data_IF_046911060039
#
_entry.id   IF_046911060039
#
_cell.length_a   1.000
_cell.length_b   1.000
_cell.length_c   1.000
_cell.angle_alpha   90.00
_cell.angle_beta   90.00
_cell.angle_gamma   90.00
#
_symmetry.space_group_name_H-M   'P 1'
#
loop_
_entity.id
_entity.type
_entity.pdbx_description
1 polymer ?
#
# COMPACT_ATOMS: atom_id res chain seq x y z
N UNK A 1 -11.35 4.60 19.59
CA UNK A 1 -10.51 6.17 18.93
C UNK A 1 -9.47 5.67 19.48
N UNK A 2 -8.94 5.30 18.35
CA UNK A 2 -7.25 5.06 17.78
C UNK A 2 -7.08 6.07 16.71
N UNK A 3 -6.32 7.33 17.51
CA UNK A 3 -5.94 8.32 15.82
C UNK A 3 -4.63 8.07 16.06
N UNK A 4 -4.57 7.63 14.50
CA UNK A 4 -2.86 8.00 13.98
C UNK A 4 -2.85 9.43 13.74
N UNK A 5 -1.68 10.17 14.96
CA UNK A 5 -1.94 11.83 15.35
C UNK A 5 -1.56 12.27 13.91
N UNK A 6 -2.49 13.44 13.84
CA UNK A 6 -2.25 14.37 12.73
C UNK A 6 -2.83 14.61 11.57
N UNK A 7 -3.66 13.59 11.39
CA UNK A 7 -4.48 13.97 10.27
C UNK A 7 -6.22 13.64 10.06
N UNK A 8 -6.23 15.30 10.45
CA UNK A 8 -7.90 15.49 10.73
C UNK A 8 -8.69 15.50 9.25
N UNK A 9 -9.83 14.58 9.27
CA UNK A 9 -10.44 14.42 8.61
C UNK A 9 -11.16 15.37 7.75
N UNK A 10 -11.04 16.33 6.76
CA UNK A 10 -11.72 17.10 6.19
C UNK A 10 -12.67 16.12 4.74
N UNK A 11 -14.13 16.39 5.22
CA UNK A 11 -14.87 15.35 4.57
C UNK A 11 -15.35 15.75 3.24
N UNK A 12 -14.23 15.49 2.33
CA UNK A 12 -14.01 15.64 0.66
C UNK A 12 -13.77 13.81 0.53
N UNK A 13 -15.06 14.03 -0.62
CA UNK A 13 -15.32 12.48 -1.52
C UNK A 13 -13.80 12.18 -1.33
N UNK A 14 -13.53 10.53 -1.34
CA UNK A 14 -12.21 10.40 -1.39
C UNK A 14 -11.53 10.36 -3.12
N UNK A 15 -10.49 10.58 -3.25
CA UNK A 15 -10.15 10.74 -4.65
C UNK A 15 -9.58 9.52 -5.08
N UNK A 16 -10.29 8.92 -5.47
CA UNK A 16 -9.76 7.56 -6.03
C UNK A 16 -9.29 7.03 -7.78
N UNK A 17 -9.33 8.30 -8.53
CA UNK A 17 -8.94 8.99 -9.51
C UNK A 17 -8.46 9.32 -9.86
N UNK A 18 -6.86 9.49 -9.72
CA UNK A 18 -5.58 10.66 -10.07
C UNK A 18 -4.19 9.95 -10.42
N UNK A 19 -3.81 10.45 -11.05
CA UNK A 19 -2.43 10.31 -11.90
C UNK A 19 -1.41 8.95 -10.72
N UNK A 20 -1.15 9.56 -9.58
CA UNK A 20 -0.16 9.60 -8.22
C UNK A 20 -0.69 7.94 -8.05
N UNK A 21 -2.15 7.65 -8.26
CA UNK A 21 -2.53 6.48 -7.86
C UNK A 21 -2.11 5.44 -8.87
N UNK A 22 -1.83 5.90 -10.20
CA UNK A 22 -1.34 4.87 -11.31
C UNK A 22 -0.15 4.99 -11.66
N UNK A 23 0.92 5.57 -11.09
CA UNK A 23 2.33 5.79 -10.62
C UNK A 23 2.83 4.73 -10.05
N UNK A 24 1.93 4.74 -8.67
CA UNK A 24 2.11 3.83 -7.52
C UNK A 24 2.03 2.32 -7.86
N UNK A 25 0.32 2.13 -8.67
CA UNK A 25 0.38 0.53 -9.53
C UNK A 25 0.91 0.24 -10.55
N UNK A 26 1.30 1.02 -11.17
CA UNK A 26 2.22 0.66 -12.46
C UNK A 26 3.45 0.51 -11.77
N UNK A 27 4.33 1.12 -10.87
CA UNK A 27 5.35 1.46 -10.66
C UNK A 27 5.75 0.18 -10.35
N UNK A 28 6.98 0.00 -9.97
CA UNK A 28 7.62 -1.38 -8.92
C UNK A 28 8.00 -0.72 -7.22
N UNK A 29 8.11 -1.13 -6.70
CA UNK A 29 8.82 -1.28 -4.91
C UNK A 29 10.22 -1.39 -5.08
N UNK A 30 10.78 -0.80 -4.14
CA UNK A 30 12.37 -1.12 -4.04
C UNK A 30 12.32 -2.70 -3.56
N UNK A 31 13.21 -3.10 -4.46
CA UNK A 31 13.68 -4.71 -4.73
C UNK A 31 13.16 -5.45 -4.81
N UNK A 32 11.92 -4.85 -5.76
CA UNK A 32 11.12 -5.83 -6.66
C UNK A 32 10.78 -5.13 -7.92
N UNK A 33 11.80 -5.65 -9.05
CA UNK A 33 11.55 -5.22 -10.08
C UNK A 33 10.86 -6.08 -11.36
N UNK A 34 10.29 -6.90 -10.87
CA UNK A 34 9.47 -8.18 -11.66
C UNK A 34 8.15 -8.48 -11.79
N UNK A 35 7.58 -7.90 -10.82
CA UNK A 35 5.97 -7.09 -11.03
C UNK A 35 5.65 -5.66 -10.30
N UNK A 36 4.63 -5.38 -11.07
CA UNK A 36 4.06 -3.94 -10.51
C UNK A 36 3.29 -4.12 -9.39
N UNK A 37 3.24 -2.90 -8.82
CA UNK A 37 2.84 -2.85 -7.48
C UNK A 37 1.30 -3.20 -7.25
N UNK A 38 0.45 -3.10 -8.66
CA UNK A 38 -0.80 -3.59 -8.84
C UNK A 38 -1.07 -5.01 -8.64
N UNK A 39 -0.12 -5.59 -9.31
CA UNK A 39 -0.18 -6.87 -9.82
C UNK A 39 -0.05 -7.60 -8.52
N UNK A 40 0.97 -7.58 -7.75
CA UNK A 40 1.61 -7.98 -6.72
C UNK A 40 0.53 -8.10 -5.07
N UNK A 41 -0.12 -7.01 -5.29
CA UNK A 41 -0.93 -6.41 -4.23
C UNK A 41 -2.29 -7.04 -4.37
N UNK A 42 -2.79 -7.14 -6.13
CA UNK A 42 -4.03 -7.69 -6.00
C UNK A 42 -4.64 -9.04 -5.88
N UNK A 43 -3.27 -9.68 -5.93
CA UNK A 43 -2.98 -11.56 -5.68
C UNK A 43 -3.07 -11.68 -3.19
N UNK A 44 -2.70 -10.55 -3.12
CA UNK A 44 -2.39 -10.23 -1.59
C UNK A 44 -3.86 -10.29 -1.03
N UNK A 45 -4.61 -9.19 -1.55
CA UNK A 45 -5.10 -8.31 -0.62
C UNK A 45 -6.72 -8.52 -1.35
N UNK A 46 -7.95 -8.83 -0.60
CA UNK A 46 -9.10 -8.85 -0.79
C UNK A 46 -9.64 -7.48 -1.12
N UNK A 47 -10.37 -7.32 -1.93
CA UNK A 47 -11.29 -5.71 -1.90
C UNK A 47 -10.32 -4.76 -1.57
N UNK A 48 -9.00 -4.72 -2.61
CA UNK A 48 -8.01 -3.42 -2.60
C UNK A 48 -9.00 -2.09 -2.41
N UNK A 49 -8.81 -1.03 -1.49
CA UNK A 49 -9.29 0.41 -2.18
C UNK A 49 -7.83 0.98 -1.52
N UNK A 50 -8.37 1.81 -3.21
CA UNK A 50 -7.03 2.94 -3.52
C UNK A 50 -7.51 4.36 -2.89
N UNK A 51 -6.74 5.21 -2.64
CA UNK A 51 -7.12 6.40 -2.88
C UNK A 51 -5.88 7.66 -2.39
N UNK A 52 -6.44 8.76 -3.22
CA UNK A 52 -4.90 9.61 -3.06
C UNK A 52 -5.02 10.68 -2.24
N UNK A 53 -4.59 11.22 -0.97
CA UNK A 53 -5.11 12.90 -0.53
C UNK A 53 -3.30 13.65 -0.09
N UNK A 54 -3.36 15.09 -0.09
CA UNK A 54 -2.06 15.56 0.19
C UNK A 54 -2.05 15.65 1.64
N UNK A 55 -0.89 15.33 2.11
CA UNK A 55 -0.88 15.53 3.58
C UNK A 55 -0.80 16.84 4.09
N UNK A 56 -0.87 17.15 5.38
CA UNK A 56 -0.52 18.42 5.99
C UNK A 56 0.67 19.04 6.18
N UNK A 57 1.45 18.18 5.45
CA UNK A 57 2.79 18.14 5.21
C UNK A 57 2.81 18.58 3.50
N UNK A 58 2.57 18.88 3.29
CA UNK A 58 1.94 18.79 1.60
C UNK A 58 2.31 17.42 0.73
N UNK A 59 2.92 16.45 1.56
CA UNK A 59 3.02 14.89 1.00
C UNK A 59 2.50 14.43 0.08
N UNK A 60 2.32 13.82 -0.93
CA UNK A 60 1.15 13.57 -1.95
C UNK A 60 1.24 12.23 -1.72
N UNK A 61 -0.01 11.48 -0.84
CA UNK A 61 -0.15 10.34 -0.43
C UNK A 61 -1.07 9.41 -1.12
N UNK A 62 -0.57 8.04 -1.77
CA UNK A 62 -1.47 7.17 -2.12
C UNK A 62 -1.75 6.18 -0.78
N UNK A 63 -2.72 5.66 -0.15
CA UNK A 63 -3.30 5.08 0.22
C UNK A 63 -3.95 3.36 -0.68
N UNK A 64 -3.24 2.38 0.00
CA UNK A 64 -4.07 0.92 -0.41
C UNK A 64 -4.30 0.89 1.01
N UNK A 65 -5.71 0.50 0.94
CA UNK A 65 -6.40 -0.55 2.11
C UNK A 65 -7.01 -2.01 2.09
N UNK A 66 -7.32 -2.57 2.46
CA UNK A 66 -7.69 -3.64 2.28
C UNK A 66 -8.04 -4.90 3.60
N UNK A 67 -8.35 -6.13 3.13
CA UNK A 67 -8.30 -7.59 4.20
C UNK A 67 -7.32 -7.94 2.70
N UNK A 68 -6.80 -9.10 4.29
CA UNK A 68 -5.82 -9.34 3.84
C UNK A 68 -5.17 -10.25 5.52
N UNK A 69 -4.44 -11.57 4.91
CA UNK A 69 -3.83 -12.48 5.36
C UNK A 69 -2.34 -12.15 6.12
N UNK A 70 -2.33 -12.21 7.16
CA UNK A 70 -0.45 -11.86 7.48
C UNK A 70 -0.26 -12.67 8.60
N UNK A 71 0.66 -13.08 8.43
CA UNK A 71 1.28 -14.13 9.57
C UNK A 71 0.23 -15.49 10.37
N UNK A 72 -0.90 -15.55 9.20
CA UNK A 72 -1.60 -16.52 9.48
C UNK A 72 -2.82 -16.11 10.44
N UNK A 73 -2.95 -14.81 10.54
CA UNK A 73 -4.00 -13.91 10.87
C UNK A 73 -5.19 -13.20 9.81
N UNK A 74 -5.68 -13.29 9.71
CA UNK A 74 -6.97 -12.49 8.73
C UNK A 74 -7.01 -10.63 9.62
N UNK A 75 -6.99 -9.53 8.84
CA UNK A 75 -6.94 -8.72 9.73
C UNK A 75 -6.94 -7.32 7.99
N UNK A 76 -7.36 -6.32 8.75
CA UNK A 76 -7.20 -5.10 7.86
C UNK A 76 -5.75 -4.13 7.09
N UNK A 77 -5.31 -4.53 6.49
CA UNK A 77 -3.84 -3.22 5.99
C UNK A 77 -3.93 -2.60 5.84
N UNK A 78 -3.87 -1.27 5.45
CA UNK A 78 -3.24 0.14 5.45
C UNK A 78 -2.03 0.41 4.81
N UNK A 79 -1.45 0.75 3.65
CA UNK A 79 -0.03 0.91 3.32
C UNK A 79 -0.35 2.55 2.64
N UNK A 80 0.65 3.05 3.24
CA UNK A 80 1.00 4.44 2.16
C UNK A 80 2.08 4.53 1.52
N UNK A 81 1.93 4.78 -0.06
CA UNK A 81 3.09 5.83 -0.23
C UNK A 81 3.26 6.90 -0.51
N UNK A 82 4.25 7.48 -0.66
CA UNK A 82 4.63 9.27 -0.84
C UNK A 82 5.80 9.18 -2.32
N UNK A 83 4.60 9.85 -3.73
CA UNK A 83 5.05 10.05 -4.09
C UNK A 83 6.17 11.23 -4.36
N UNK A 84 7.25 11.49 -5.23
CA UNK A 84 8.00 12.89 -5.36
C UNK A 84 6.93 13.25 -6.73
N UNK A 85 6.97 14.53 -6.69
CA UNK A 85 6.07 14.94 -8.07
C UNK A 85 7.19 15.76 -8.84
N UNK A 86 8.40 15.73 -8.62
CA UNK A 86 9.06 15.94 -9.95
C UNK A 86 10.02 15.02 -10.31
N UNK A 87 10.31 13.78 -9.97
CA UNK A 87 10.80 12.44 -10.49
C UNK A 87 9.83 11.61 -10.70
N UNK A 88 8.37 11.26 -9.88
CA UNK A 88 7.27 10.56 -10.24
C UNK A 88 7.71 9.44 -9.76
N UNK A 89 8.75 9.27 -8.97
CA UNK A 89 9.04 8.19 -8.52
C UNK A 89 8.26 8.10 -7.04
N UNK A 90 8.38 6.97 -6.17
CA UNK A 90 7.82 6.68 -4.54
C UNK A 90 8.11 5.66 -3.68
N UNK A 91 8.09 5.97 -2.37
CA UNK A 91 8.23 5.38 -1.56
C UNK A 91 7.31 5.05 -1.14
N UNK A 92 7.37 3.52 -0.22
CA UNK A 92 6.15 3.33 0.79
C UNK A 92 7.29 3.59 2.39
N UNK A 93 5.54 4.29 2.85
CA UNK A 93 6.12 4.79 4.10
C UNK A 93 6.00 4.36 5.63
N UNK A 94 4.63 4.41 5.52
CA UNK A 94 4.02 3.61 6.46
C UNK A 94 3.06 2.12 6.24
N UNK A 95 2.88 1.44 7.21
CA UNK A 95 2.04 0.05 6.74
C UNK A 95 1.21 -0.22 8.67
N UNK A 96 0.41 -0.67 8.31
CA UNK A 96 -0.35 -0.53 9.27
C UNK A 96 -1.21 -2.01 9.34
N UNK A 97 -1.09 -2.94 9.98
CA UNK A 97 -1.98 -4.20 10.31
C UNK A 97 -3.08 -4.38 11.68
N UNK A 98 -4.76 -4.20 11.22
CA UNK A 98 -5.48 -3.70 12.59
C UNK A 98 -4.88 -2.32 12.78
N UNK A 99 -4.76 -2.48 14.32
CA UNK A 99 -4.46 -1.05 15.31
C UNK A 99 -3.21 -1.33 15.08
N UNK A 100 -2.42 -2.10 14.80
CA UNK A 100 -0.62 -1.64 14.62
C UNK A 100 -0.08 -1.31 13.36
N UNK A 101 0.59 -0.13 14.06
CA UNK A 101 1.65 0.74 12.82
C UNK A 101 3.07 -0.71 13.01
N UNK A 102 2.90 -0.78 11.61
CA UNK A 102 4.35 -1.79 11.62
C UNK A 102 5.52 -1.28 11.68
N UNK A 103 6.49 -2.15 12.73
CA UNK A 103 7.94 -1.49 12.77
C UNK A 103 8.59 -2.23 11.34
N UNK A 104 9.59 -1.49 10.74
CA UNK A 104 10.41 -2.11 9.40
C UNK A 104 10.92 -3.44 9.59
N UNK A 105 10.90 -4.53 10.37
CA UNK A 105 10.80 -5.51 10.26
C UNK A 105 9.30 -6.24 9.76
N UNK A 106 8.61 -5.72 10.84
CA UNK A 106 7.49 -5.90 9.90
C UNK A 106 6.74 -5.49 8.58
N UNK A 107 6.85 -4.48 8.74
CA UNK A 107 6.73 -3.84 6.80
C UNK A 107 7.63 -4.77 6.41
N UNK A 108 9.26 -5.25 6.17
CA UNK A 108 9.09 -6.25 5.44
C UNK A 108 9.11 -7.29 4.82
N UNK A 109 8.50 -8.05 6.44
CA UNK A 109 7.62 -9.32 6.37
C UNK A 109 6.53 -9.58 5.87
N UNK A 110 5.77 -7.98 5.52
CA UNK A 110 4.67 -8.15 4.70
C UNK A 110 4.77 -7.63 3.40
N UNK A 111 5.71 -6.70 3.15
CA UNK A 111 6.05 -6.94 1.34
C UNK A 111 6.60 -8.09 0.97
N UNK A 112 7.31 -9.09 1.77
CA UNK A 112 7.79 -10.20 1.27
C UNK A 112 6.82 -10.83 0.94
N UNK A 113 5.97 -11.47 2.02
CA UNK A 113 4.44 -12.51 2.01
C UNK A 113 3.85 -11.95 0.40
N UNK A 114 3.72 -10.98 0.27
CA UNK A 114 2.73 -10.13 -0.82
C UNK A 114 3.34 -10.67 -2.51
N UNK A 115 4.58 -10.49 -2.57
CA UNK A 115 5.25 -10.76 -3.60
C UNK A 115 5.35 -12.80 -3.48
N UNK A 116 6.01 -12.41 -2.31
CA UNK A 116 5.74 -14.67 -2.17
C UNK A 116 4.92 -14.64 -2.67
N UNK A 117 3.91 -13.80 -2.03
CA UNK A 117 2.21 -14.80 -2.68
C UNK A 117 1.92 -14.92 -4.07
N UNK A 118 2.23 -13.82 -4.76
CA UNK A 118 1.96 -13.48 -6.55
C UNK A 118 2.91 -14.39 -6.99
N UNK A 119 4.48 -14.99 -6.83
CA UNK A 119 5.00 -16.12 -7.15
C UNK A 119 4.58 -17.21 -7.04
N UNK A 120 4.33 -18.13 -6.15
CA UNK A 120 3.46 -18.86 -5.89
C UNK A 120 1.91 -19.23 -6.56
N UNK A 121 1.14 -17.57 -7.00
CA UNK A 121 0.14 -18.27 -8.23
C UNK A 121 0.85 -18.09 -9.73
N UNK A 122 1.79 -17.46 -9.58
CA UNK A 122 2.27 -17.89 -11.16
C UNK A 122 2.41 -19.23 -11.16
N UNK A 123 3.21 -19.63 -10.46
CA UNK A 123 3.42 -21.22 -10.66
C UNK A 123 2.53 -22.17 -10.63
N UNK A 124 1.65 -21.88 -9.95
CA UNK A 124 0.11 -22.35 -9.45
C UNK A 124 -0.57 -22.78 -11.54
N UNK A 125 0.05 -22.05 -11.99
CA UNK A 125 -0.80 -21.10 -13.17
C UNK A 125 -0.19 -21.66 -14.39
N UNK A 126 1.41 -21.75 -14.38
CA UNK A 126 1.46 -22.87 -15.38
C UNK A 126 1.42 -24.45 -15.27
#
# INVERSE_FOLDING_TARGET
MGMLVGYVFNAKKDITDHEYIDIVKEGYLENFSDVTVRNAFNYAFFEPYWRYYQAKTGEQVIELSGEITFQGEKGHAILQFVVDEQTKQFSLRAMKFNENVLNAEQKQKLVGMVYQTWEMKQLAYE
#
